data_IF_784703381338
#
_entry.id   IF_784703381338
#
_cell.length_a   1.000
_cell.length_b   1.000
_cell.length_c   1.000
_cell.angle_alpha   90.00
_cell.angle_beta   90.00
_cell.angle_gamma   90.00
#
_symmetry.space_group_name_H-M   'P 1'
#
loop_
_entity.id
_entity.type
_entity.pdbx_description
1 polymer ?
#
# COMPACT_ATOMS: atom_id res chain seq x y z
N UNK A 1 -17.57 29.13 75.40
CA UNK A 1 -16.67 28.98 73.82
C UNK A 1 -17.67 28.33 72.88
N UNK A 2 -18.10 28.69 71.90
CA UNK A 2 -18.85 28.48 70.80
C UNK A 2 -18.40 26.82 69.95
N UNK A 3 -18.42 25.60 70.31
CA UNK A 3 -17.90 24.66 69.35
C UNK A 3 -18.96 24.78 67.99
N UNK A 4 -18.18 24.57 66.79
CA UNK A 4 -18.69 25.08 65.67
C UNK A 4 -18.53 23.58 65.10
N UNK A 5 -19.10 23.08 64.91
CA UNK A 5 -19.46 21.61 64.21
C UNK A 5 -19.82 21.45 62.41
N UNK A 6 -18.26 21.52 62.17
CA UNK A 6 -17.94 21.49 60.83
C UNK A 6 -18.77 20.36 60.21
N UNK A 7 -19.97 20.54 59.56
CA UNK A 7 -20.87 19.68 58.88
C UNK A 7 -20.26 19.19 57.80
N UNK A 8 -19.89 17.66 57.30
CA UNK A 8 -19.28 16.58 56.58
C UNK A 8 -20.89 16.33 55.56
N UNK A 9 -20.71 17.04 54.43
CA UNK A 9 -21.72 17.13 53.18
C UNK A 9 -21.60 15.18 53.18
N UNK A 10 -22.82 14.66 53.12
CA UNK A 10 -22.76 13.32 52.59
C UNK A 10 -22.45 13.30 51.19
N UNK A 11 -21.27 13.38 50.12
CA UNK A 11 -20.88 12.35 48.86
C UNK A 11 -22.45 11.55 48.67
N UNK A 12 -23.08 11.52 47.82
CA UNK A 12 -24.26 10.63 47.21
C UNK A 12 -23.12 10.01 46.22
N UNK A 13 -22.59 8.93 46.46
CA UNK A 13 -21.97 8.68 45.27
C UNK A 13 -22.81 7.51 44.32
N UNK A 14 -22.40 6.72 43.40
CA UNK A 14 -22.98 6.00 42.88
C UNK A 14 -23.19 4.39 43.52
N UNK A 15 -24.45 3.62 43.47
CA UNK A 15 -23.99 2.68 43.73
C UNK A 15 -23.33 1.38 43.15
N UNK A 16 -23.12 0.32 43.87
CA UNK A 16 -22.00 -0.94 43.45
C UNK A 16 -22.76 -1.30 42.50
N UNK A 17 -24.44 -1.61 42.38
CA UNK A 17 -25.41 -2.19 41.25
C UNK A 17 -25.32 -1.65 39.96
N UNK A 18 -25.58 -0.25 40.25
CA UNK A 18 -25.51 1.03 38.80
C UNK A 18 -23.80 1.22 38.05
N UNK A 19 -22.60 0.61 38.50
CA UNK A 19 -21.62 0.31 38.44
C UNK A 19 -21.69 -0.70 37.58
N UNK A 20 -21.84 -1.74 38.02
CA UNK A 20 -21.90 -3.44 37.59
C UNK A 20 -23.15 -2.84 36.23
N UNK A 21 -23.86 -2.40 36.39
CA UNK A 21 -24.61 -2.64 35.63
C UNK A 21 -23.95 -1.33 33.90
N UNK A 22 -23.65 -0.60 34.41
CA UNK A 22 -23.40 0.56 33.35
C UNK A 22 -22.12 -0.15 32.70
N UNK A 23 -20.73 -1.23 33.26
CA UNK A 23 -20.09 -2.05 33.00
C UNK A 23 -20.43 -2.99 32.00
N UNK A 24 -21.78 -3.88 32.66
CA UNK A 24 -21.84 -4.83 31.49
C UNK A 24 -22.28 -4.40 30.04
N UNK A 25 -23.11 -3.32 30.22
CA UNK A 25 -23.69 -2.80 28.68
C UNK A 25 -22.23 -2.39 27.76
N UNK A 26 -21.05 -1.50 28.79
CA UNK A 26 -20.09 -1.35 28.15
C UNK A 26 -19.30 -2.34 27.34
N UNK A 27 -19.24 -3.21 27.89
CA UNK A 27 -18.56 -4.99 27.67
C UNK A 27 -18.95 -5.08 26.63
N UNK A 28 -20.49 -5.67 26.76
CA UNK A 28 -21.60 -6.12 25.52
C UNK A 28 -21.21 -5.10 24.10
N UNK A 29 -21.11 -3.63 24.40
CA UNK A 29 -21.31 -3.14 23.12
C UNK A 29 -19.26 -3.40 22.89
N UNK A 30 -18.59 -2.93 23.83
CA UNK A 30 -17.34 -3.34 23.17
C UNK A 30 -16.74 -4.60 22.42
N UNK A 31 -17.19 -5.42 22.87
CA UNK A 31 -17.30 -6.71 22.46
C UNK A 31 -17.87 -6.84 21.01
N UNK A 32 -18.76 -6.04 20.46
CA UNK A 32 -19.63 -6.28 19.21
C UNK A 32 -18.74 -5.12 18.34
N UNK A 33 -18.10 -4.07 18.77
CA UNK A 33 -17.36 -3.19 18.05
C UNK A 33 -15.70 -3.19 17.99
N UNK A 34 -15.16 -3.78 18.47
CA UNK A 34 -13.89 -3.93 17.99
C UNK A 34 -13.34 -4.65 17.02
N UNK A 35 -13.89 -5.76 16.37
CA UNK A 35 -13.49 -6.26 15.51
C UNK A 35 -14.14 -5.56 14.52
N UNK A 36 -14.57 -4.76 14.37
CA UNK A 36 -15.12 -4.01 13.15
C UNK A 36 -14.24 -2.52 12.96
N UNK A 37 -13.68 -2.14 13.99
CA UNK A 37 -12.64 -0.85 14.14
C UNK A 37 -11.26 -1.59 13.43
N UNK A 38 -10.58 -2.73 13.90
CA UNK A 38 -9.60 -2.68 13.53
C UNK A 38 -10.02 -3.61 11.91
N UNK A 39 -11.02 -4.15 11.42
CA UNK A 39 -11.47 -4.16 9.90
C UNK A 39 -11.58 -2.71 9.61
N UNK A 40 -12.24 -1.88 10.09
CA UNK A 40 -12.10 -0.23 9.02
C UNK A 40 -10.63 -0.01 9.27
N UNK A 41 -9.60 -0.14 10.29
CA UNK A 41 -8.57 0.43 10.02
C UNK A 41 -7.50 -0.13 9.12
N UNK A 42 -7.58 -1.59 8.94
CA UNK A 42 -7.22 -3.08 7.72
C UNK A 42 -7.69 -2.06 6.31
N UNK A 43 -9.00 -1.64 6.08
CA UNK A 43 -9.40 -1.61 5.21
C UNK A 43 -8.87 -0.06 4.62
N UNK A 44 -9.01 1.19 5.91
CA UNK A 44 -8.36 2.41 5.79
C UNK A 44 -6.68 2.60 5.39
N UNK A 45 -6.28 1.56 5.47
CA UNK A 45 -4.67 1.18 4.98
C UNK A 45 -4.10 0.89 3.46
N UNK A 46 -5.11 -0.49 3.40
CA UNK A 46 -5.74 -0.72 2.16
C UNK A 46 -5.70 0.87 0.79
N UNK A 47 -6.98 1.30 1.49
CA UNK A 47 -7.75 2.33 0.95
C UNK A 47 -6.47 3.52 0.58
N UNK A 48 -5.95 3.82 1.56
CA UNK A 48 -4.53 4.64 1.45
C UNK A 48 -3.43 4.35 0.50
N UNK A 49 -2.90 3.06 0.46
CA UNK A 49 -1.81 2.32 -0.40
C UNK A 49 -2.31 2.45 -1.98
N UNK A 50 -3.65 2.45 -2.14
CA UNK A 50 -4.35 2.93 -3.47
C UNK A 50 -4.56 3.92 -3.85
N UNK A 51 -4.80 5.03 -2.76
CA UNK A 51 -4.68 6.77 -2.91
C UNK A 51 -3.20 6.78 -3.30
N UNK A 52 -2.17 6.32 -3.01
CA UNK A 52 -0.92 6.29 -2.90
C UNK A 52 -0.21 6.41 -4.25
N UNK A 53 -1.01 5.05 -4.70
CA UNK A 53 -0.59 4.32 -5.75
C UNK A 53 -1.11 5.61 -7.46
N UNK A 54 -1.95 5.92 -6.88
CA UNK A 54 -2.76 6.55 -7.69
C UNK A 54 -2.02 8.29 -8.26
N UNK A 55 -1.54 8.93 -6.93
CA UNK A 55 -1.08 9.98 -6.83
C UNK A 55 0.57 9.69 -7.63
N UNK A 56 1.54 8.51 -7.12
CA UNK A 56 2.77 8.01 -7.98
C UNK A 56 2.31 7.93 -9.52
N UNK A 57 0.85 7.51 -10.18
CA UNK A 57 0.48 7.77 -11.36
C UNK A 57 0.36 8.74 -12.18
N UNK A 58 -0.14 10.00 -11.47
CA UNK A 58 -0.14 11.08 -12.01
C UNK A 58 1.29 11.69 -12.01
N UNK A 59 2.00 11.53 -11.10
CA UNK A 59 3.39 12.68 -10.53
C UNK A 59 4.68 11.91 -12.14
N UNK A 60 4.03 10.52 -12.32
CA UNK A 60 4.79 10.07 -13.65
C UNK A 60 4.38 10.24 -14.67
N UNK A 61 2.95 10.47 -14.94
CA UNK A 61 2.57 11.08 -16.38
C UNK A 61 2.74 12.91 -16.79
N UNK A 62 3.19 13.48 -15.23
CA UNK A 62 3.71 14.73 -15.36
C UNK A 62 5.22 14.77 -15.49
N UNK A 63 6.03 13.90 -14.77
CA UNK A 63 7.46 13.26 -15.76
C UNK A 63 7.43 13.38 -16.62
N UNK A 64 6.96 12.35 -17.87
CA UNK A 64 6.97 12.06 -18.81
C UNK A 64 6.11 13.77 -19.81
N UNK A 65 5.19 13.82 -19.50
CA UNK A 65 5.02 14.73 -19.93
C UNK A 65 5.79 15.80 -20.37
N UNK A 66 7.03 16.26 -19.05
CA UNK A 66 7.81 17.36 -19.19
C UNK A 66 9.22 16.90 -19.75
N UNK A 67 9.93 15.97 -19.22
CA UNK A 67 10.89 14.76 -20.05
C UNK A 67 10.96 14.47 -21.73
N UNK A 68 9.46 14.19 -21.39
CA UNK A 68 9.60 12.65 -22.79
C UNK A 68 10.00 11.29 -22.77
N UNK A 69 10.16 11.29 -21.35
CA UNK A 69 11.05 10.29 -20.88
C UNK A 69 10.94 9.25 -19.26
N UNK A 70 10.70 8.50 -19.53
CA UNK A 70 10.76 7.89 -17.58
C UNK A 70 11.92 7.46 -17.48
N UNK A 71 13.20 7.73 -18.32
CA UNK A 71 14.63 7.01 -17.81
C UNK A 71 15.29 8.64 -17.40
N UNK A 72 14.86 9.59 -16.85
CA UNK A 72 15.34 10.48 -16.66
C UNK A 72 15.63 10.84 -15.31
N UNK A 73 16.36 12.01 -14.81
CA UNK A 73 16.59 12.90 -13.53
C UNK A 73 17.17 13.78 -13.94
N UNK A 74 16.13 15.47 -13.91
CA UNK A 74 16.53 16.12 -14.27
C UNK A 74 16.83 16.31 -15.43
N UNK A 75 16.20 16.07 -16.36
CA UNK A 75 16.77 16.08 -18.13
C UNK A 75 18.07 14.94 -17.95
N UNK A 76 18.94 14.32 -17.16
CA UNK A 76 19.56 13.71 -17.46
C UNK A 76 19.33 11.89 -17.34
N UNK A 77 19.77 11.29 -18.66
CA UNK A 77 19.28 9.81 -18.88
C UNK A 77 20.11 9.14 -17.82
N UNK A 78 19.10 8.05 -17.02
CA UNK A 78 19.44 7.39 -16.06
C UNK A 78 19.19 5.78 -16.50
N UNK A 79 19.88 4.87 -15.75
CA UNK A 79 20.34 3.38 -16.33
C UNK A 79 18.90 2.64 -15.39
N UNK A 80 17.84 2.17 -16.13
CA UNK A 80 17.02 1.57 -15.49
C UNK A 80 17.32 0.46 -14.83
N UNK A 81 16.58 0.10 -13.81
CA UNK A 81 17.13 -0.92 -12.90
C UNK A 81 18.83 -0.79 -12.22
N UNK A 82 19.13 0.97 -12.18
CA UNK A 82 20.30 1.08 -11.10
C UNK A 82 20.42 2.67 -10.41
N UNK A 83 20.53 2.63 -10.13
CA UNK A 83 21.73 3.77 -9.04
C UNK A 83 19.68 4.39 -8.36
N UNK A 84 19.58 5.87 -9.01
CA UNK A 84 18.28 6.49 -8.74
C UNK A 84 17.14 6.53 -9.33
N UNK A 85 17.24 5.15 -10.34
CA UNK A 85 16.24 4.04 -10.93
C UNK A 85 15.52 3.48 -9.86
N UNK A 86 16.02 3.12 -9.21
CA UNK A 86 15.71 2.23 -7.54
C UNK A 86 14.90 2.87 -6.49
N UNK A 87 14.86 4.24 -6.83
CA UNK A 87 14.18 5.12 -5.50
C UNK A 87 13.58 6.30 -6.66
N UNK A 88 13.17 6.42 -7.41
CA UNK A 88 12.65 7.18 -8.47
C UNK A 88 11.63 7.70 -7.76
N UNK A 89 10.67 7.54 -6.83
CA UNK A 89 10.09 8.67 -6.20
C UNK A 89 10.86 9.97 -5.57
N UNK A 90 12.28 9.40 -4.83
CA UNK A 90 12.87 10.43 -4.67
C UNK A 90 13.41 11.51 -5.68
N UNK A 91 13.25 10.98 -7.14
CA UNK A 91 13.68 11.68 -8.43
C UNK A 91 12.21 12.65 -8.43
N UNK A 92 11.11 11.96 -8.14
CA UNK A 92 9.95 12.58 -8.51
C UNK A 92 9.57 13.72 -7.55
N UNK A 93 9.96 13.31 -6.29
CA UNK A 93 10.17 14.22 -5.56
C UNK A 93 10.77 15.59 -5.36
N UNK A 94 12.15 15.69 -5.82
CA UNK A 94 13.40 16.97 -6.07
C UNK A 94 13.05 17.46 -7.32
N UNK A 95 12.24 16.73 -8.19
CA UNK A 95 11.19 17.56 -9.43
C UNK A 95 10.22 18.38 -9.33
N UNK A 96 9.42 18.28 -8.13
CA UNK A 96 8.53 19.43 -7.52
C UNK A 96 7.05 17.99 -7.82
N UNK A 97 7.48 16.73 -9.22
CA UNK A 97 5.67 15.78 -9.27
C UNK A 97 5.31 15.38 -7.95
N UNK A 98 6.34 14.79 -6.56
CA UNK A 98 5.63 14.54 -5.54
C UNK A 98 5.31 15.46 -4.46
N UNK A 99 5.29 15.68 -3.58
CA UNK A 99 5.45 16.16 -2.58
C UNK A 99 6.12 15.71 -1.39
N UNK A 100 5.95 14.55 -0.93
CA UNK A 100 6.26 13.58 -0.01
C UNK A 100 6.84 11.96 -0.90
N UNK A 101 7.76 11.47 -0.66
CA UNK A 101 8.31 9.59 -0.82
C UNK A 101 7.53 9.14 -0.59
N UNK A 102 6.86 7.99 -1.61
CA UNK A 102 6.05 7.14 -1.51
C UNK A 102 6.17 6.31 -0.26
N UNK A 103 5.17 6.53 0.39
CA UNK A 103 4.85 5.93 1.77
C UNK A 103 3.78 5.46 2.00
N UNK A 104 3.06 4.08 2.37
CA UNK A 104 1.80 3.43 2.61
C UNK A 104 2.15 2.72 4.23
N UNK A 105 1.34 2.53 4.75
CA UNK A 105 0.92 1.64 5.99
C UNK A 105 0.60 0.40 5.96
N UNK A 106 0.57 -0.15 4.09
CA UNK A 106 -0.07 -2.09 4.89
C UNK A 106 1.30 -2.54 4.89
N UNK A 107 2.56 -2.23 4.66
CA UNK A 107 3.32 -2.91 4.90
C UNK A 107 4.48 -2.62 6.24
N UNK A 108 5.26 -2.73 5.88
CA UNK A 108 6.42 -2.63 7.10
C UNK A 108 7.33 -0.81 7.07
N UNK A 109 6.45 -0.41 6.72
CA UNK A 109 7.29 1.14 5.85
C UNK A 109 8.79 1.32 5.88
N UNK A 110 9.39 0.13 5.65
CA UNK A 110 10.73 0.28 5.80
C UNK A 110 11.65 0.71 4.26
N UNK A 111 11.05 0.06 3.24
CA UNK A 111 11.33 -0.20 1.82
C UNK A 111 10.39 0.20 0.90
N UNK A 112 9.40 0.96 1.35
CA UNK A 112 8.68 1.67 0.26
C UNK A 112 9.45 2.72 -0.67
N UNK A 113 9.07 1.83 -2.14
CA UNK A 113 9.46 3.15 -2.88
C UNK A 113 9.10 3.28 -4.22
N UNK A 114 9.26 3.61 -5.32
CA UNK A 114 8.81 3.88 -6.60
C UNK A 114 10.15 3.60 -7.57
N UNK A 115 10.37 2.68 -8.81
CA UNK A 115 11.23 2.13 -9.47
C UNK A 115 11.32 2.02 -10.61
N UNK A 116 11.95 2.36 -11.57
CA UNK A 116 12.23 2.40 -12.88
C UNK A 116 13.00 0.79 -13.43
N UNK A 117 12.49 0.29 -13.81
CA UNK A 117 13.08 -1.70 -14.37
C UNK A 117 13.29 -1.48 -15.94
N UNK A 118 14.58 -1.90 -16.44
CA UNK A 118 13.97 -2.58 -17.51
C UNK A 118 13.15 -3.53 -17.52
N UNK A 119 12.74 -3.14 -18.87
CA UNK A 119 11.38 -4.29 -19.63
C UNK A 119 11.82 -5.11 -19.96
N UNK A 120 11.18 -6.15 -20.19
CA UNK A 120 11.42 -8.03 -20.90
C UNK A 120 10.88 -8.02 -22.41
N UNK A 121 11.47 -9.28 -22.79
CA UNK A 121 10.96 -9.29 -24.21
C UNK A 121 9.15 -9.91 -23.92
N UNK A 122 8.30 -9.65 -24.98
CA UNK A 122 7.11 -10.19 -24.80
C UNK A 122 6.34 -11.35 -24.73
N UNK A 123 7.64 -12.37 -25.27
CA UNK A 123 7.48 -14.03 -24.64
C UNK A 123 8.08 -14.29 -23.26
N UNK A 124 8.26 -13.84 -22.87
CA UNK A 124 8.73 -13.61 -20.81
C UNK A 124 7.63 -13.91 -20.41
N UNK A 125 7.40 -14.79 -19.50
CA UNK A 125 6.53 -15.40 -18.74
C UNK A 125 6.53 -14.84 -16.96
N UNK A 126 5.70 -13.42 -17.04
CA UNK A 126 5.56 -13.16 -15.60
C UNK A 126 5.79 -14.03 -14.64
N UNK A 127 6.66 -13.17 -13.43
CA UNK A 127 7.51 -13.84 -12.07
C UNK A 127 6.64 -12.77 -11.05
N UNK A 128 7.01 -12.91 -9.70
CA UNK A 128 7.54 -12.37 -8.54
C UNK A 128 9.16 -11.67 -9.00
N UNK A 129 9.89 -12.56 -9.66
CA UNK A 129 11.09 -11.94 -9.48
C UNK A 129 11.49 -11.57 -10.86
N UNK A 130 11.03 -10.94 -11.50
CA UNK A 130 11.21 -10.49 -12.87
C UNK A 130 10.12 -9.46 -12.66
N UNK A 131 10.25 -8.72 -14.15
CA UNK A 131 9.59 -7.28 -14.27
C UNK A 131 8.89 -7.45 -15.40
N UNK A 132 8.35 -8.86 -15.88
CA UNK A 132 6.87 -9.06 -17.00
C UNK A 132 5.70 -8.48 -16.01
N UNK A 133 4.65 -8.41 -16.36
CA UNK A 133 3.54 -8.49 -16.06
C UNK A 133 2.45 -9.05 -16.86
N UNK A 134 1.15 -9.81 -16.43
CA UNK A 134 0.03 -10.25 -17.70
C UNK A 134 -1.03 -9.33 -16.89
N UNK A 135 -1.34 -8.24 -17.59
CA UNK A 135 -1.84 -7.13 -17.13
C UNK A 135 -3.44 -7.80 -17.77
N UNK A 136 -3.41 -8.27 -18.41
CA UNK A 136 -5.46 -9.03 -19.18
C UNK A 136 -5.31 -10.06 -18.58
N UNK A 137 -4.57 -10.98 -17.96
CA UNK A 137 -4.50 -12.12 -17.05
C UNK A 137 -5.00 -13.32 -18.39
N UNK A 138 -4.66 -13.11 -19.02
CA UNK A 138 -5.01 -13.87 -20.48
C UNK A 138 -3.76 -14.84 -20.97
N UNK A 139 -2.70 -14.74 -20.13
CA UNK A 139 -1.80 -15.82 -20.89
C UNK A 139 -0.47 -15.69 -19.73
N UNK A 140 0.77 -16.54 -20.13
CA UNK A 140 1.80 -15.95 -19.85
C UNK A 140 3.31 -15.17 -20.45
N UNK A 141 2.07 -13.71 -20.95
CA UNK A 141 3.17 -13.05 -22.01
C UNK A 141 3.18 -11.97 -21.24
N UNK A 142 4.39 -11.07 -21.09
CA UNK A 142 5.12 -9.74 -20.63
C UNK A 142 3.76 -8.66 -21.58
N UNK A 143 2.96 -8.14 -20.72
CA UNK A 143 2.04 -7.31 -21.19
C UNK A 143 2.49 -5.69 -21.00
N UNK A 144 3.93 -5.40 -20.15
CA UNK A 144 4.44 -4.11 -19.70
C UNK A 144 5.68 -3.79 -20.83
N UNK A 145 5.23 -3.75 -21.87
CA UNK A 145 6.38 -3.43 -23.00
C UNK A 145 7.42 -4.54 -23.31
N UNK A 146 8.29 -4.35 -24.52
CA UNK A 146 9.48 -5.34 -24.65
C UNK A 146 10.36 -4.56 -23.99
N UNK A 147 11.47 -5.31 -24.38
CA UNK A 147 12.95 -4.73 -23.66
C UNK A 147 13.66 -3.43 -24.11
N UNK A 148 13.28 -3.60 -24.99
CA UNK A 148 13.68 -1.86 -25.09
C UNK A 148 12.60 -0.26 -23.86
N UNK A 149 11.71 -0.85 -23.09
CA UNK A 149 10.86 -0.36 -22.43
C UNK A 149 11.10 0.28 -21.11
N UNK A 150 10.84 1.23 -20.87
CA UNK A 150 11.24 1.27 -19.26
C UNK A 150 10.06 0.97 -18.36
N UNK A 151 9.98 -0.02 -17.45
CA UNK A 151 8.33 -0.39 -16.48
C UNK A 151 8.88 0.61 -15.04
N UNK A 152 7.93 1.22 -14.94
CA UNK A 152 7.70 1.53 -13.84
C UNK A 152 7.03 1.25 -12.49
N UNK A 153 7.49 -0.05 -11.23
CA UNK A 153 6.35 -0.06 -10.76
C UNK A 153 6.87 0.41 -9.13
N UNK A 154 5.64 0.65 -7.90
CA UNK A 154 5.80 0.95 -7.03
C UNK A 154 6.19 -0.50 -6.11
N UNK A 155 6.97 -0.16 -5.30
CA UNK A 155 7.06 -1.71 -4.23
C UNK A 155 6.76 -0.96 -3.19
N UNK A 156 6.36 -2.04 -1.94
CA UNK A 156 5.64 -1.97 -0.61
C UNK A 156 6.51 -3.49 -0.18
N UNK A 157 7.46 -3.15 0.62
CA UNK A 157 7.74 -4.05 1.55
C UNK A 157 7.27 -4.89 2.97
N UNK A 158 7.27 -5.91 3.07
CA UNK A 158 6.62 -6.43 4.70
C UNK A 158 5.26 -6.31 4.57
N UNK A 159 4.82 -6.65 3.61
CA UNK A 159 3.02 -6.93 3.45
C UNK A 159 2.87 -8.34 4.23
N UNK A 160 1.51 -8.54 4.67
CA UNK A 160 1.36 -9.81 5.38
C UNK A 160 0.81 -10.12 3.60
N UNK A 161 -0.08 -11.57 3.65
CA UNK A 161 -0.35 -12.43 2.27
C UNK A 161 -2.09 -11.78 2.28
N UNK A 162 -2.00 -11.44 3.12
CA UNK A 162 -4.05 -11.14 3.27
C UNK A 162 -3.88 -9.79 2.45
N UNK A 163 -3.19 -8.61 3.07
CA UNK A 163 -3.18 -7.29 2.86
C UNK A 163 -2.79 -7.38 1.62
N UNK A 164 -1.43 -8.25 1.00
CA UNK A 164 -1.68 -8.25 0.06
C UNK A 164 -2.41 -8.23 -1.30
N UNK A 165 -3.21 -9.34 -0.93
CA UNK A 165 -4.56 -9.90 -1.57
C UNK A 165 -5.29 -8.51 -1.14
N UNK A 166 -5.51 -8.30 -0.52
CA UNK A 166 -6.71 -7.07 -0.18
C UNK A 166 -6.45 -5.91 -1.07
N UNK A 167 -5.45 -5.62 -1.50
CA UNK A 167 -4.41 -4.45 -2.13
C UNK A 167 -4.50 -4.82 -3.64
N UNK A 168 -4.33 -6.02 -4.12
CA UNK A 168 -4.67 -6.75 -5.34
C UNK A 168 -6.06 -6.81 -5.63
N UNK A 169 -6.93 -7.13 -5.18
CA UNK A 169 -8.42 -7.23 -5.77
C UNK A 169 -8.88 -5.92 -5.34
N UNK A 170 -8.40 -4.35 -4.63
CA UNK A 170 -9.15 -3.35 -4.74
C UNK A 170 -8.17 -2.57 -5.99
N UNK A 171 -7.55 -3.04 -6.41
CA UNK A 171 -6.69 -1.93 -7.77
C UNK A 171 -7.32 -2.96 -9.30
N UNK A 172 -6.86 -4.62 -9.04
CA UNK A 172 -7.43 -5.03 -10.27
C UNK A 172 -8.34 -5.66 -10.34
N UNK A 173 -9.38 -6.00 -8.68
CA UNK A 173 -10.65 -6.57 -8.76
C UNK A 173 -10.20 -7.85 -8.81
N UNK A 174 -11.32 -8.69 -7.82
CA UNK A 174 -10.95 -10.07 -7.37
C UNK A 174 -10.89 -11.20 -8.22
N UNK A 175 -11.43 -10.96 -9.53
CA UNK A 175 -11.27 -11.93 -10.12
C UNK A 175 -10.10 -11.77 -11.21
N UNK A 176 -8.83 -11.47 -11.23
CA UNK A 176 -8.00 -11.58 -11.89
C UNK A 176 -6.51 -12.19 -11.14
N UNK A 177 -6.46 -12.08 -9.72
CA UNK A 177 -5.47 -12.55 -8.83
C UNK A 177 -5.57 -13.69 -8.55
N UNK A 178 -4.74 -14.52 -8.10
CA UNK A 178 -4.68 -15.85 -7.38
C UNK A 178 -5.56 -16.01 -6.39
N UNK A 179 -5.26 -17.27 -5.70
CA UNK A 179 -5.70 -17.65 -3.99
C UNK A 179 -4.99 -17.37 -3.17
N UNK A 180 -4.96 -16.78 -2.23
CA UNK A 180 -4.40 -17.19 -0.99
C UNK A 180 -3.30 -18.92 -1.23
N UNK A 181 -2.28 -18.66 -0.48
CA UNK A 181 -1.20 -19.78 -0.29
C UNK A 181 -0.40 -19.78 -1.90
N UNK A 182 -0.49 -19.13 -2.98
CA UNK A 182 -0.17 -18.88 -3.81
C UNK A 182 0.92 -17.58 -4.49
N UNK A 183 1.71 -17.71 -5.24
CA UNK A 183 2.00 -16.40 -5.97
C UNK A 183 1.01 -15.67 -7.05
N UNK A 184 1.28 -14.47 -6.88
CA UNK A 184 -0.08 -14.06 -7.55
C UNK A 184 1.26 -13.27 -8.65
N UNK A 185 0.93 -13.39 -9.80
CA UNK A 185 1.53 -12.69 -11.09
C UNK A 185 1.05 -11.99 -11.77
N UNK A 186 -0.65 -12.09 -11.69
CA UNK A 186 -1.73 -11.39 -12.52
C UNK A 186 -2.47 -10.25 -12.43
N UNK A 187 -2.44 -9.74 -13.46
CA UNK A 187 -2.86 -8.10 -13.34
C UNK A 187 -1.47 -7.15 -12.79
N UNK A 188 -1.75 -6.81 -12.48
CA UNK A 188 -0.65 -4.97 -12.25
C UNK A 188 -0.05 -5.76 -10.63
N UNK A 189 -0.92 -5.88 -9.89
CA UNK A 189 -0.28 -6.43 -8.61
C UNK A 189 0.31 -8.00 -8.70
N UNK A 190 1.88 -7.62 -8.35
CA UNK A 190 2.21 -8.93 -7.95
C UNK A 190 3.26 -8.99 -6.58
N UNK A 191 3.38 -10.47 -6.09
CA UNK A 191 3.60 -10.80 -4.89
C UNK A 191 3.72 -12.37 -4.94
N UNK A 192 4.85 -12.71 -3.90
CA UNK A 192 4.97 -14.27 -3.80
C UNK A 192 4.12 -14.76 -2.51
N UNK A 193 3.56 -15.48 -2.41
CA UNK A 193 3.07 -16.36 -1.39
C UNK A 193 3.88 -16.58 -0.26
N UNK A 194 3.07 -16.17 1.16
CA UNK A 194 3.98 -16.00 2.18
C UNK A 194 3.29 -15.01 2.89
N UNK A 195 4.22 -15.27 4.44
CA UNK A 195 4.12 -13.87 4.75
C UNK A 195 5.62 -13.53 5.89
N UNK A 196 6.22 -12.38 6.02
CA UNK A 196 6.38 -11.19 4.72
C UNK A 196 6.35 -11.38 3.40
N UNK A 197 5.74 -10.87 2.65
CA UNK A 197 5.50 -10.63 0.95
C UNK A 197 6.20 -9.23 0.74
N UNK A 198 6.82 -9.15 -0.70
CA UNK A 198 6.93 -7.47 -1.20
C UNK A 198 5.98 -7.74 -2.32
N UNK A 199 5.23 -6.60 -2.13
CA UNK A 199 3.94 -6.84 -3.32
C UNK A 199 4.73 -5.14 -4.32
N UNK A 200 5.11 -5.64 -5.77
CA UNK A 200 5.36 -5.33 -6.77
C UNK A 200 4.30 -4.35 -7.66
N UNK A 201 3.45 -3.25 -7.96
CA UNK A 201 2.65 -2.12 -8.43
C UNK A 201 3.02 -2.00 -9.75
N UNK A 202 2.39 -2.54 -10.81
CA UNK A 202 2.41 -2.00 -12.39
C UNK A 202 1.96 -0.43 -12.34
N UNK A 203 2.53 0.43 -12.72
CA UNK A 203 2.30 1.89 -12.69
C UNK A 203 2.22 2.36 -14.24
N UNK A 204 3.44 2.16 -15.10
CA UNK A 204 3.37 2.53 -16.34
C UNK A 204 4.20 2.00 -17.14
N UNK A 205 4.69 1.39 -18.13
CA UNK A 205 6.00 1.57 -19.00
C UNK A 205 5.95 2.07 -20.61
N UNK A 206 7.42 2.64 -20.76
CA UNK A 206 7.24 3.15 -22.57
C UNK A 206 8.77 3.00 -22.65
#
# INVERSE_FOLDING_TARGET
>A
MKIQTKQYRKATGFTLIEMIGVLAVIAILAALLIPKVFEAINNSRINNAAVSYNTVKTALTDHYAKWGSLVSSNGTTIVPGAGTALVFDKVLLMEGFLDKPFIVKVGDGTGNHVEVMPGLATNTVASVSNTAYDLDGGGIENDAGPVAAAVVQAVITGVTENDAKDLNDRLDGPTLGSALGTDDTKGRVKYAAGTPTTVYIYVTHR
#
